data_IF_920897620666
#
_entry.id   IF_920897620666
#
_cell.length_a   1.000
_cell.length_b   1.000
_cell.length_c   1.000
_cell.angle_alpha   90.00
_cell.angle_beta   90.00
_cell.angle_gamma   90.00
#
_symmetry.space_group_name_H-M   'P 1'
#
loop_
_entity.id
_entity.type
_entity.pdbx_description
1 polymer ?
#
# COMPACT_ATOMS: atom_id res chain seq x y z
N UNK A 1 -0.71 0.04 9.60
CA UNK A 1 0.65 0.29 8.91
C UNK A 1 1.19 -1.07 8.69
N UNK A 2 2.17 -1.34 7.66
CA UNK A 2 3.05 -2.65 7.36
C UNK A 2 4.39 -2.13 7.11
N UNK A 3 5.22 -3.05 7.64
CA UNK A 3 6.37 -3.59 7.06
C UNK A 3 6.65 -3.73 5.96
N UNK A 4 7.60 -3.28 4.84
CA UNK A 4 7.52 -3.89 3.29
C UNK A 4 8.80 -5.10 3.20
N UNK A 5 7.98 -5.87 3.51
CA UNK A 5 8.77 -7.82 3.54
C UNK A 5 9.67 -7.51 2.41
N UNK A 6 10.42 -9.32 2.43
CA UNK A 6 11.08 -9.92 1.07
C UNK A 6 10.46 -9.88 -0.11
N UNK A 7 10.76 -9.28 -0.68
CA UNK A 7 9.88 -9.58 -2.22
C UNK A 7 8.58 -8.05 -2.37
N UNK A 8 8.42 -7.60 -1.28
CA UNK A 8 7.51 -6.37 -1.36
C UNK A 8 6.57 -7.09 -0.95
N UNK A 9 6.65 -7.68 -0.17
CA UNK A 9 5.15 -8.37 1.11
C UNK A 9 4.84 -7.20 1.94
N UNK A 10 3.33 -7.05 1.58
CA UNK A 10 2.99 -6.19 2.27
C UNK A 10 1.29 -7.06 3.01
N UNK A 11 1.35 -6.79 4.42
CA UNK A 11 0.51 -7.29 5.07
C UNK A 11 -0.25 -6.82 6.44
N UNK A 12 -1.59 -6.92 6.68
CA UNK A 12 -2.66 -6.44 7.83
C UNK A 12 -3.82 -6.89 7.49
N UNK A 13 -3.70 -8.30 8.36
CA UNK A 13 -4.85 -8.80 8.19
C UNK A 13 -5.80 -7.83 8.59
N UNK A 14 -6.08 -7.27 9.42
CA UNK A 14 -7.03 -5.97 8.87
C UNK A 14 -7.80 -5.35 8.22
N UNK A 15 -6.64 -4.91 7.28
CA UNK A 15 -6.82 -4.28 6.42
C UNK A 15 -7.56 -5.00 5.06
N UNK A 16 -6.64 -6.71 5.20
CA UNK A 16 -7.05 -7.71 4.30
C UNK A 16 -8.52 -7.53 4.57
N UNK A 17 -9.14 -8.34 5.76
CA UNK A 17 -10.61 -8.95 6.04
C UNK A 17 -11.40 -7.64 5.49
N UNK A 18 -11.21 -6.08 6.32
CA UNK A 18 -11.98 -4.95 6.36
C UNK A 18 -12.37 -4.83 4.51
N UNK A 19 -11.59 -5.28 3.58
CA UNK A 19 -11.21 -5.21 1.73
C UNK A 19 -12.14 -6.47 1.43
N UNK A 20 -12.12 -7.50 2.17
CA UNK A 20 -12.97 -8.68 1.90
C UNK A 20 -11.80 -9.35 0.74
N UNK A 21 -10.63 -9.21 0.97
CA UNK A 21 -9.25 -9.93 0.35
C UNK A 21 -9.33 -11.10 1.04
N UNK A 22 -9.36 -12.12 0.24
CA UNK A 22 -8.85 -13.20 0.51
C UNK A 22 -8.07 -14.28 -0.19
N UNK A 23 -7.57 -14.91 0.10
CA UNK A 23 -6.45 -15.76 -0.54
C UNK A 23 -6.66 -16.35 -2.29
N UNK A 24 -6.12 -15.71 -3.00
CA UNK A 24 -6.66 -15.64 -4.59
C UNK A 24 -7.19 -14.55 -5.17
N UNK A 25 -7.79 -13.59 -4.45
CA UNK A 25 -8.44 -12.64 -4.75
C UNK A 25 -6.97 -11.63 -5.73
N UNK A 26 -7.63 -11.77 -7.38
CA UNK A 26 -6.49 -11.00 -8.03
C UNK A 26 -6.85 -9.31 -8.28
N UNK A 27 -5.66 -8.92 -8.07
CA UNK A 27 -5.06 -7.01 -7.32
C UNK A 27 -4.55 -6.67 -8.95
N UNK A 28 -4.97 -5.92 -8.86
CA UNK A 28 -3.89 -4.89 -10.00
C UNK A 28 -3.46 -3.36 -9.28
N UNK A 29 -1.93 -3.87 -9.26
CA UNK A 29 -0.86 -2.55 -8.82
C UNK A 29 -0.59 -1.51 -9.51
N UNK A 30 -0.87 -0.56 -9.41
CA UNK A 30 -0.54 0.77 -10.14
C UNK A 30 0.42 2.29 -9.04
N UNK A 31 1.39 1.93 -9.27
CA UNK A 31 2.25 3.24 -9.00
C UNK A 31 1.21 4.60 -9.70
N UNK A 32 1.03 5.50 -8.42
CA UNK A 32 0.35 6.77 -8.46
C UNK A 32 1.12 7.71 -8.29
N UNK A 33 1.20 8.83 -8.75
CA UNK A 33 1.74 10.20 -8.30
C UNK A 33 1.92 10.97 -6.83
N UNK A 34 3.18 11.22 -6.71
CA UNK A 34 2.88 12.00 -5.14
C UNK A 34 3.18 10.28 -4.17
N UNK A 35 4.22 9.31 -4.52
CA UNK A 35 4.63 8.48 -3.88
C UNK A 35 3.80 7.30 -3.38
N UNK A 36 2.73 7.32 -3.98
CA UNK A 36 1.31 6.29 -3.57
C UNK A 36 1.39 4.83 -4.42
N UNK A 37 1.23 4.25 -3.80
CA UNK A 37 0.78 2.53 -4.69
C UNK A 37 -1.32 2.91 -4.76
N UNK A 38 -1.85 2.69 -5.61
CA UNK A 38 -3.14 2.05 -5.71
C UNK A 38 -3.42 0.76 -6.05
N UNK A 39 -3.92 -0.03 -4.78
CA UNK A 39 -4.09 -1.62 -5.15
C UNK A 39 -5.68 -1.54 -5.12
N UNK A 40 -6.17 -2.13 -6.01
CA UNK A 40 -7.24 -2.44 -6.21
C UNK A 40 -7.96 -3.92 -6.83
N UNK A 41 -9.25 -4.66 -6.49
CA UNK A 41 -9.59 -5.90 -7.23
C UNK A 41 -9.51 -5.98 -8.50
N UNK A 42 -8.89 -6.38 -9.25
CA UNK A 42 -9.15 -6.63 -10.64
C UNK A 42 -8.96 -8.23 -11.26
N UNK A 43 -10.32 -8.56 -11.98
CA UNK A 43 -10.25 -9.92 -12.39
C UNK A 43 -9.27 -10.39 -13.32
N UNK A 44 -8.38 -9.77 -14.07
CA UNK A 44 -6.98 -10.18 -14.71
C UNK A 44 -5.85 -9.58 -14.04
N UNK A 45 -6.13 -9.16 -12.85
CA UNK A 45 -4.69 -8.52 -11.84
C UNK A 45 -3.80 -9.16 -11.37
N UNK A 46 -2.78 -8.88 -11.90
CA UNK A 46 -1.61 -9.76 -12.07
C UNK A 46 -0.91 -9.95 -11.02
N UNK A 47 -0.97 -9.85 -9.55
CA UNK A 47 -1.01 -9.85 -8.36
C UNK A 47 -1.77 -10.72 -7.85
N UNK A 48 -1.68 -11.62 -6.95
CA UNK A 48 -3.04 -12.20 -6.05
C UNK A 48 -2.71 -11.83 -4.59
N UNK A 49 -3.66 -11.88 -3.78
CA UNK A 49 -3.15 -12.30 -2.80
C UNK A 49 -3.21 -13.89 -2.13
N UNK A 50 -1.87 -14.17 -1.54
CA UNK A 50 -1.33 -15.51 -1.49
C UNK A 50 -2.25 -16.06 -0.03
N UNK A 51 -1.87 -17.24 0.12
CA UNK A 51 -2.66 -18.25 1.14
C UNK A 51 -2.39 -17.75 2.58
N UNK A 52 -1.30 -17.19 2.61
CA UNK A 52 -0.97 -16.73 4.22
C UNK A 52 -1.67 -14.94 4.49
N UNK A 53 -2.50 -14.61 3.42
CA UNK A 53 -3.02 -13.51 3.72
C UNK A 53 -2.24 -12.09 3.59
N UNK A 54 -1.73 -12.05 2.61
CA UNK A 54 -0.63 -10.87 2.06
C UNK A 54 -0.36 -10.35 0.68
N UNK A 55 -0.06 -9.98 0.08
CA UNK A 55 0.25 -9.55 -1.14
C UNK A 55 1.66 -9.18 -1.60
N UNK A 56 2.25 -9.12 -2.99
CA UNK A 56 3.23 -8.47 -3.35
C UNK A 56 3.37 -7.48 -3.90
N UNK A 57 3.94 -5.97 -3.76
CA UNK A 57 4.17 -4.77 -4.87
C UNK A 57 5.04 -5.51 -5.39
N UNK A 58 5.02 -5.64 -6.68
CA UNK A 58 5.64 -6.16 -7.90
C UNK A 58 7.27 -4.80 -8.04
N UNK A 59 7.91 -5.24 -8.77
CA UNK A 59 9.63 -4.60 -8.52
C UNK A 59 9.56 -3.35 -9.13
N UNK A 60 9.09 -3.24 -10.26
CA UNK A 60 9.21 -2.06 -10.86
C UNK A 60 8.22 -0.52 -10.09
N UNK A 61 6.78 -1.57 -9.44
CA UNK A 61 6.08 0.24 -8.80
C UNK A 61 7.06 0.10 -7.35
N UNK A 62 7.62 -0.50 -7.25
CA UNK A 62 8.40 -0.40 -5.76
C UNK A 62 9.79 0.50 -6.07
N UNK A 63 10.24 0.51 -7.44
CA UNK A 63 11.49 1.10 -8.10
C UNK A 63 10.86 2.61 -8.12
N UNK A 64 10.17 2.82 -8.65
CA UNK A 64 9.27 3.57 -9.10
C UNK A 64 8.75 4.99 -7.79
N UNK A 65 9.40 4.53 -6.83
CA UNK A 65 8.60 5.06 -5.61
C UNK A 65 9.57 4.99 -4.01
N UNK A 66 11.08 4.22 -4.81
CA UNK A 66 12.14 4.26 -4.05
C UNK A 66 11.60 3.10 -2.50
N UNK A 67 10.37 2.49 -2.69
CA UNK A 67 9.64 1.59 -1.90
C UNK A 67 11.12 0.04 -1.34
N UNK A 68 11.20 0.27 -0.47
CA UNK A 68 12.42 -0.97 -0.26
C UNK A 68 11.89 -2.03 0.95
N UNK A 69 12.86 -2.91 1.04
CA UNK A 69 12.64 -4.24 2.21
C UNK A 69 12.83 -3.08 3.73
N UNK A 70 11.84 -3.45 4.70
CA UNK A 70 12.12 -2.74 5.83
C UNK A 70 11.25 -1.32 5.97
N UNK A 71 10.99 -0.62 4.80
CA UNK A 71 9.88 0.48 4.96
C UNK A 71 9.00 0.32 5.50
N UNK A 72 8.75 1.16 6.61
CA UNK A 72 7.21 1.60 6.97
C UNK A 72 6.01 1.71 5.95
N UNK A 73 5.15 1.30 5.44
CA UNK A 73 4.30 1.81 4.66
C UNK A 73 3.30 2.33 5.50
N UNK A 74 2.03 3.18 5.39
CA UNK A 74 0.59 3.35 5.92
C UNK A 74 -0.49 2.90 4.47
N UNK A 75 -1.15 2.55 5.65
CA UNK A 75 -2.31 1.70 4.85
C UNK A 75 -3.37 2.21 4.85
N UNK A 76 -4.44 2.88 3.92
CA UNK A 76 -5.42 3.37 3.95
C UNK A 76 -6.46 3.00 3.05
N UNK A 77 -7.30 2.07 3.67
CA UNK A 77 -8.36 1.40 3.12
C UNK A 77 -9.61 1.69 2.48
N UNK A 78 -10.32 1.69 1.43
CA UNK A 78 -11.40 2.35 1.28
C UNK A 78 -12.56 0.83 0.81
N UNK A 79 -13.63 0.58 2.25
CA UNK A 79 -13.96 -0.67 2.40
C UNK A 79 -15.21 -1.01 1.30
N UNK A 80 -15.52 0.18 1.18
CA UNK A 80 -17.05 0.46 0.12
C UNK A 80 -16.05 -0.01 -1.37
N UNK A 81 -15.62 0.81 -1.99
CA UNK A 81 -14.61 0.19 -3.25
C UNK A 81 -13.74 -0.60 -3.14
N UNK A 82 -13.61 -1.09 -1.81
CA UNK A 82 -12.33 -2.44 -1.91
C UNK A 82 -11.02 -1.76 -2.90
N UNK A 83 -11.07 -0.64 -2.30
CA UNK A 83 -9.38 -0.12 -2.74
C UNK A 83 -8.46 0.14 -1.98
N UNK A 84 -7.16 -0.06 -1.85
CA UNK A 84 -5.92 -0.08 -0.58
C UNK A 84 -5.15 1.21 -1.64
N UNK A 85 -5.04 2.64 -0.61
CA UNK A 85 -3.42 3.46 -0.99
C UNK A 85 -2.30 2.72 -0.18
N UNK A 86 -1.61 2.59 -0.36
CA UNK A 86 0.16 2.13 0.25
C UNK A 86 0.78 3.45 0.13
N UNK A 87 1.11 4.20 1.10
CA UNK A 87 1.78 5.69 1.04
C UNK A 87 3.45 5.32 1.49
N UNK A 88 4.12 5.02 1.01
CA UNK A 88 5.45 5.23 0.92
C UNK A 88 5.91 6.36 2.10
N UNK A 89 7.31 6.13 2.72
CA UNK A 89 7.55 7.16 3.81
C UNK A 89 7.40 8.22 3.21
N UNK A 90 8.03 8.52 2.12
CA UNK A 90 8.16 9.75 1.89
C UNK A 90 6.68 10.78 1.04
N UNK A 91 5.74 9.88 0.66
CA UNK A 91 4.59 10.53 0.59
C UNK A 91 3.87 10.90 2.12
N UNK A 92 4.19 10.32 2.76
CA UNK A 92 3.55 10.32 4.47
C UNK A 92 3.67 11.55 5.24
N UNK A 93 5.59 11.84 4.79
CA UNK A 93 6.09 12.89 5.24
C UNK A 93 5.93 14.16 5.00
N UNK A 94 5.68 14.10 3.25
CA UNK A 94 5.51 15.39 2.33
C UNK A 94 4.04 15.72 2.82
N UNK A 95 2.69 14.83 2.90
CA UNK A 95 1.51 15.14 3.65
C UNK A 95 1.37 15.71 4.82
N UNK A 96 2.04 15.14 5.38
CA UNK A 96 2.35 15.59 6.74
C UNK A 96 3.15 16.99 7.25
N UNK A 97 3.77 17.29 6.53
CA UNK A 97 4.48 19.07 6.08
C UNK A 97 3.79 20.11 6.90
N UNK A 98 2.69 20.19 6.01
CA UNK A 98 1.73 21.10 6.20
C UNK A 98 1.15 21.00 7.63
N UNK A 99 0.71 19.87 7.94
CA UNK A 99 0.38 19.95 9.33
C UNK A 99 1.45 19.90 10.37
N UNK A 100 2.07 20.10 9.92
CA UNK A 100 3.57 19.88 11.44
C UNK A 100 3.79 21.62 11.31
N UNK A 101 3.40 21.99 10.53
CA UNK A 101 3.76 23.94 10.48
C UNK A 101 2.46 24.10 11.59
N UNK A 102 1.50 23.92 10.93
CA UNK A 102 0.17 24.50 11.91
C UNK A 102 0.53 23.99 13.67
N UNK A 103 0.80 22.69 13.78
CA UNK A 103 1.29 22.15 15.16
C UNK A 103 2.63 22.50 15.28
N UNK A 104 3.62 23.24 15.25
CA UNK A 104 4.62 23.47 15.46
C UNK A 104 4.31 25.51 15.79
N UNK A 105 3.66 25.97 15.73
CA UNK A 105 3.46 27.30 15.67
C UNK A 105 4.13 28.42 14.91
N UNK A 106 4.15 27.72 13.77
CA UNK A 106 5.09 28.37 12.56
C UNK A 106 4.48 28.83 11.13
#
# INVERSE_FOLDING_TARGET
MSTVGAAGRVVDGFVMAGLGWTPGTRLDVTACGEGRILVVEAVDGAVTVTADGFFRVPYRQRRMLNLFVGDRVLLMGHRLCRRLLVHAPASVEAGLADSARLVAGR
#
